data_IF_595336933594
#
_entry.id   IF_595336933594
#
_cell.length_a   1.000
_cell.length_b   1.000
_cell.length_c   1.000
_cell.angle_alpha   90.00
_cell.angle_beta   90.00
_cell.angle_gamma   90.00
#
_symmetry.space_group_name_H-M   'P 1'
#
loop_
_entity.id
_entity.type
_entity.pdbx_description
1 polymer ?
#
# COMPACT_ATOMS: atom_id res chain seq x y z
N UNK A 1 29.01 14.42 -45.95
CA UNK A 1 28.47 15.17 -47.55
C UNK A 1 27.15 15.58 -46.96
N UNK A 2 26.49 16.79 -47.33
CA UNK A 2 25.20 16.49 -47.91
C UNK A 2 25.19 16.46 -49.36
N UNK A 3 23.92 15.54 -49.97
CA UNK A 3 23.59 15.40 -51.41
C UNK A 3 21.98 15.50 -51.23
N UNK A 4 21.86 16.08 -52.84
CA UNK A 4 20.69 15.74 -53.43
C UNK A 4 19.72 14.38 -53.87
N UNK A 5 18.92 14.00 -53.40
CA UNK A 5 18.49 12.27 -54.14
C UNK A 5 16.95 12.56 -54.55
N UNK A 6 16.76 11.70 -55.51
CA UNK A 6 14.95 11.71 -55.60
C UNK A 6 14.38 10.99 -54.84
N UNK A 7 13.30 11.16 -54.69
CA UNK A 7 12.00 10.08 -53.97
C UNK A 7 11.88 9.37 -54.75
N UNK A 8 10.97 8.60 -54.50
CA UNK A 8 10.16 7.01 -55.07
C UNK A 8 8.82 8.39 -56.10
N UNK A 9 8.49 9.18 -55.44
CA UNK A 9 7.84 9.91 -55.96
C UNK A 9 7.90 11.00 -56.91
N UNK A 10 9.36 11.16 -58.03
CA UNK A 10 10.05 11.91 -58.50
C UNK A 10 10.56 13.21 -57.80
N UNK A 11 10.29 13.48 -56.39
CA UNK A 11 10.50 14.55 -55.90
C UNK A 11 12.26 15.04 -55.30
N UNK A 12 12.73 15.98 -55.79
CA UNK A 12 13.90 15.92 -55.39
C UNK A 12 14.22 16.76 -54.09
N UNK A 13 15.18 15.78 -53.04
CA UNK A 13 15.15 15.88 -51.39
C UNK A 13 16.84 15.89 -51.56
N UNK A 14 17.12 16.83 -50.25
CA UNK A 14 18.34 16.38 -49.12
C UNK A 14 18.51 16.01 -48.58
N UNK A 15 19.82 15.03 -48.37
CA UNK A 15 20.09 14.22 -47.47
C UNK A 15 21.33 14.60 -46.89
N UNK A 16 22.03 13.97 -45.53
CA UNK A 16 23.29 13.84 -45.26
C UNK A 16 23.89 12.41 -44.27
N UNK A 17 24.92 11.50 -44.58
CA UNK A 17 25.23 10.84 -43.60
C UNK A 17 26.78 11.37 -43.48
N UNK A 18 26.79 12.18 -41.99
CA UNK A 18 28.03 13.10 -41.36
C UNK A 18 28.36 11.86 -40.31
N UNK A 19 29.88 12.32 -40.22
CA UNK A 19 30.19 12.24 -38.64
C UNK A 19 29.98 13.10 -37.90
N UNK A 20 29.39 12.91 -36.28
CA UNK A 20 28.94 13.89 -35.55
C UNK A 20 29.35 14.28 -34.18
N UNK A 21 30.62 13.45 -34.06
CA UNK A 21 31.55 13.05 -33.29
C UNK A 21 32.15 11.17 -32.62
N UNK A 22 32.99 11.23 -31.40
CA UNK A 22 33.12 10.13 -30.81
C UNK A 22 32.48 9.94 -29.82
N UNK A 23 31.41 8.88 -29.57
CA UNK A 23 30.76 8.94 -28.20
C UNK A 23 31.94 8.14 -27.01
N UNK A 24 32.08 9.21 -26.00
CA UNK A 24 32.90 9.08 -25.16
C UNK A 24 32.77 7.79 -24.08
N UNK A 25 31.52 6.99 -23.87
CA UNK A 25 31.81 6.05 -23.39
C UNK A 25 32.33 4.49 -24.28
N UNK A 26 32.03 4.82 -25.18
CA UNK A 26 32.34 3.59 -26.07
C UNK A 26 33.90 3.97 -27.02
N UNK A 27 34.13 4.99 -27.46
CA UNK A 27 35.02 5.48 -27.96
C UNK A 27 34.66 4.93 -29.42
N UNK A 28 33.38 4.61 -29.80
CA UNK A 28 33.27 4.45 -31.27
C UNK A 28 33.06 5.71 -31.79
N UNK A 29 32.77 6.03 -33.75
CA UNK A 29 32.59 7.04 -33.75
C UNK A 29 31.17 6.90 -34.33
N UNK A 30 30.27 8.25 -33.77
CA UNK A 30 29.27 7.97 -34.77
C UNK A 30 28.63 9.07 -35.61
N UNK A 31 27.89 7.53 -36.33
CA UNK A 31 28.07 8.63 -37.47
C UNK A 31 26.36 8.72 -38.29
N UNK A 32 25.56 10.02 -38.38
CA UNK A 32 24.59 9.89 -38.25
C UNK A 32 23.59 9.98 -39.88
N UNK A 33 22.56 9.81 -40.56
CA UNK A 33 22.14 9.87 -41.46
C UNK A 33 20.50 10.20 -41.44
N UNK A 34 20.31 11.02 -42.31
CA UNK A 34 18.94 11.58 -42.31
C UNK A 34 18.99 12.49 -43.74
N UNK A 35 17.49 12.00 -44.12
CA UNK A 35 17.03 12.54 -45.27
C UNK A 35 15.35 13.10 -45.12
N UNK A 36 15.08 13.77 -46.74
CA UNK A 36 14.22 14.25 -46.68
C UNK A 36 14.03 16.10 -46.73
N UNK A 37 14.99 16.48 -46.66
CA UNK A 37 15.14 18.03 -46.37
C UNK A 37 14.75 18.50 -47.83
N UNK A 38 13.89 19.99 -47.41
CA UNK A 38 13.04 20.44 -49.02
C UNK A 38 14.32 21.25 -49.33
N UNK A 39 15.08 21.68 -48.63
CA UNK A 39 16.72 22.73 -48.96
C UNK A 39 17.89 21.99 -48.30
N UNK A 40 19.36 22.48 -48.82
CA UNK A 40 20.37 22.06 -48.36
C UNK A 40 20.32 22.98 -47.22
N UNK A 41 20.12 24.64 -47.18
CA UNK A 41 20.08 24.60 -45.84
C UNK A 41 19.49 24.49 -45.15
N UNK A 42 18.49 23.99 -44.98
CA UNK A 42 17.91 23.33 -44.12
C UNK A 42 18.52 22.08 -43.16
N UNK A 43 19.01 21.06 -44.34
CA UNK A 43 19.79 20.12 -44.21
C UNK A 43 21.29 20.52 -43.22
N UNK A 44 21.85 21.35 -43.64
CA UNK A 44 23.26 22.12 -42.94
C UNK A 44 22.58 22.67 -41.63
N UNK A 45 21.68 23.58 -41.40
CA UNK A 45 21.31 23.85 -39.86
C UNK A 45 20.78 22.87 -38.78
N UNK A 46 20.42 21.90 -39.52
CA UNK A 46 19.72 20.27 -38.72
C UNK A 46 21.20 19.89 -38.62
N UNK A 47 21.84 19.87 -39.62
CA UNK A 47 23.53 19.15 -39.03
C UNK A 47 23.99 19.91 -37.84
N UNK A 48 24.41 21.32 -37.99
CA UNK A 48 25.18 21.83 -37.41
C UNK A 48 24.49 21.81 -35.75
N UNK A 49 22.97 21.88 -36.11
CA UNK A 49 22.32 22.05 -34.56
C UNK A 49 22.54 19.89 -33.97
N UNK A 50 23.04 19.15 -34.52
CA UNK A 50 22.82 17.89 -34.30
C UNK A 50 24.52 17.88 -33.17
N UNK A 51 25.94 18.38 -34.26
CA UNK A 51 26.87 18.85 -33.40
C UNK A 51 27.04 19.23 -32.18
N UNK A 52 26.07 20.36 -32.51
CA UNK A 52 26.36 20.97 -31.04
C UNK A 52 25.52 20.26 -30.04
N UNK A 53 24.55 20.04 -30.31
CA UNK A 53 23.84 19.13 -29.37
C UNK A 53 24.77 17.87 -28.95
N UNK A 54 25.21 16.66 -29.69
CA UNK A 54 26.30 16.13 -29.49
C UNK A 54 27.38 16.55 -28.68
N UNK A 55 28.11 17.45 -28.83
CA UNK A 55 28.99 17.98 -28.16
C UNK A 55 28.96 18.44 -26.57
N UNK A 56 27.61 18.87 -26.43
CA UNK A 56 26.55 19.19 -25.41
C UNK A 56 26.28 17.61 -24.28
N UNK A 57 26.91 16.54 -25.01
CA UNK A 57 26.14 14.92 -24.68
C UNK A 57 24.75 15.20 -24.66
N UNK A 58 24.02 16.35 -25.29
CA UNK A 58 22.87 16.09 -25.56
C UNK A 58 21.83 14.85 -26.51
N UNK A 59 22.86 14.57 -27.68
CA UNK A 59 23.07 13.59 -28.61
C UNK A 59 23.49 12.49 -28.46
N UNK A 60 23.16 11.95 -27.04
CA UNK A 60 23.06 10.35 -26.47
C UNK A 60 21.51 10.27 -27.56
N UNK A 61 21.87 9.01 -28.24
CA UNK A 61 21.03 8.52 -28.77
C UNK A 61 20.10 7.49 -27.69
N UNK A 62 19.29 8.16 -27.34
CA UNK A 62 18.51 7.67 -26.39
C UNK A 62 17.69 6.11 -26.83
N UNK A 63 18.74 5.17 -26.31
CA UNK A 63 18.63 3.92 -26.98
C UNK A 63 16.78 3.77 -26.76
N UNK A 64 16.11 3.71 -27.97
CA UNK A 64 14.57 3.29 -27.31
C UNK A 64 14.11 2.40 -25.81
N UNK A 65 13.43 2.37 -24.98
CA UNK A 65 13.57 1.53 -24.16
C UNK A 65 12.24 1.60 -23.71
N UNK A 66 11.55 0.36 -23.69
CA UNK A 66 9.95 0.15 -23.31
C UNK A 66 10.26 0.60 -22.19
N UNK A 67 8.81 0.82 -21.41
CA UNK A 67 8.67 1.07 -20.09
C UNK A 67 8.65 -0.03 -19.38
N UNK A 68 8.05 -1.41 -19.85
CA UNK A 68 8.36 -2.58 -18.61
C UNK A 68 10.11 -2.79 -18.72
N UNK A 69 11.24 -2.81 -19.37
CA UNK A 69 12.20 -2.84 -19.25
C UNK A 69 12.39 -1.80 -18.10
N UNK A 70 12.42 -0.63 -18.10
CA UNK A 70 12.79 0.32 -17.09
C UNK A 70 12.19 -0.11 -15.56
N UNK A 71 10.91 -0.77 -16.03
CA UNK A 71 9.97 -1.10 -14.42
C UNK A 71 11.26 -2.01 -14.06
N UNK A 72 11.43 -3.33 -14.89
CA UNK A 72 12.14 -4.25 -14.57
C UNK A 72 13.78 -3.80 -13.58
N UNK A 73 14.15 -2.62 -14.33
CA UNK A 73 15.60 -2.24 -13.57
C UNK A 73 15.16 -1.07 -12.38
N UNK A 74 14.11 -0.38 -12.46
CA UNK A 74 13.38 0.16 -10.84
C UNK A 74 12.99 -1.08 -9.88
N UNK A 75 12.77 -1.85 -10.41
CA UNK A 75 12.49 -2.76 -9.67
C UNK A 75 13.46 -3.68 -8.56
N UNK A 76 14.34 -3.85 -9.61
CA UNK A 76 15.75 -4.88 -8.82
C UNK A 76 16.36 -3.62 -7.81
N UNK A 77 16.07 -2.26 -7.88
CA UNK A 77 16.45 -1.08 -6.55
C UNK A 77 15.33 -0.78 -5.88
N UNK A 78 14.38 -0.96 -6.41
CA UNK A 78 13.06 -0.75 -4.97
C UNK A 78 13.24 -1.73 -3.71
N UNK A 79 13.84 -3.01 -4.51
CA UNK A 79 13.45 -4.29 -3.78
C UNK A 79 14.60 -3.90 -2.32
N UNK A 80 16.27 -3.44 -2.92
CA UNK A 80 16.70 -3.03 -2.00
C UNK A 80 16.49 -2.15 -0.58
N UNK A 81 15.13 -0.86 -1.00
CA UNK A 81 15.01 0.00 -0.29
C UNK A 81 13.49 -0.21 0.45
N UNK A 82 12.84 -1.52 -0.14
CA UNK A 82 11.60 -1.47 0.81
C UNK A 82 11.54 -2.81 1.49
N UNK A 83 10.40 -3.27 2.83
CA UNK A 83 10.27 -4.28 3.07
C UNK A 83 9.19 -5.40 1.75
N UNK A 84 9.65 -6.62 2.11
CA UNK A 84 9.22 -7.73 1.04
C UNK A 84 7.96 -7.44 0.95
N UNK A 85 6.95 -7.38 1.84
CA UNK A 85 5.46 -6.95 1.38
C UNK A 85 5.19 -5.86 0.53
N UNK A 86 6.17 -4.75 1.03
CA UNK A 86 5.76 -3.50 0.04
C UNK A 86 6.28 -4.05 -2.01
N UNK A 87 7.08 -4.91 -1.69
CA UNK A 87 8.03 -5.29 -2.93
C UNK A 87 6.67 -6.30 -3.54
N UNK A 88 5.92 -7.16 -2.82
CA UNK A 88 4.89 -7.47 -3.07
C UNK A 88 3.91 -7.04 -3.94
N UNK A 89 2.86 -5.70 -2.74
CA UNK A 89 1.85 -4.98 -3.09
C UNK A 89 2.27 -4.06 -4.36
N UNK A 90 3.17 -3.96 -4.85
CA UNK A 90 4.08 -3.07 -5.78
C UNK A 90 4.03 -3.78 -7.10
N UNK A 91 4.63 -5.03 -6.93
CA UNK A 91 4.68 -5.86 -7.94
C UNK A 91 3.12 -5.95 -8.60
N UNK A 92 2.32 -6.79 -7.67
CA UNK A 92 0.76 -6.95 -8.00
C UNK A 92 0.22 -5.57 -8.63
N UNK A 93 0.48 -4.47 -7.95
CA UNK A 93 -0.39 -3.38 -8.49
C UNK A 93 -0.05 -2.61 -10.09
N UNK A 94 1.70 -2.73 -10.12
CA UNK A 94 2.10 -2.97 -11.48
C UNK A 94 1.79 -3.56 -12.32
N UNK A 95 1.26 -4.93 -12.18
CA UNK A 95 0.82 -6.24 -13.14
C UNK A 95 -0.26 -5.97 -14.00
N UNK A 96 -0.88 -5.24 -12.79
CA UNK A 96 -2.77 -5.63 -12.88
C UNK A 96 -3.13 -3.87 -13.32
N UNK A 97 -2.47 -2.89 -13.58
CA UNK A 97 -2.92 -1.50 -13.36
C UNK A 97 -2.12 -0.63 -14.17
N UNK A 98 -0.37 -1.01 -14.24
CA UNK A 98 0.47 0.15 -14.83
C UNK A 98 0.94 -0.45 -16.08
N UNK A 99 1.53 -1.91 -16.20
CA UNK A 99 1.94 -2.44 -17.36
C UNK A 99 0.97 -3.25 -18.34
N UNK A 100 -0.06 -3.21 -17.96
CA UNK A 100 -1.18 -3.16 -19.52
C UNK A 100 -1.59 -2.61 -20.03
N UNK A 101 -1.11 -0.98 -19.86
CA UNK A 101 -1.75 0.51 -19.98
C UNK A 101 0.20 1.11 -20.91
N UNK A 102 1.21 0.82 -19.66
CA UNK A 102 2.53 1.47 -20.21
C UNK A 102 3.28 0.30 -21.05
N UNK A 103 3.54 -0.96 -20.42
CA UNK A 103 4.19 -1.67 -20.81
C UNK A 103 5.00 -2.13 -21.26
N UNK A 104 4.65 -1.85 -22.84
CA UNK A 104 4.80 -2.34 -24.24
C UNK A 104 5.08 -0.98 -25.17
N UNK A 105 5.04 0.16 -24.35
CA UNK A 105 5.34 1.80 -24.89
C UNK A 105 6.93 1.93 -24.89
N UNK A 106 7.58 2.57 -25.63
CA UNK A 106 8.88 3.62 -25.55
C UNK A 106 8.50 4.36 -24.56
N UNK A 107 9.36 4.93 -23.48
CA UNK A 107 9.19 5.67 -22.45
C UNK A 107 9.19 7.30 -23.33
N UNK A 108 9.75 7.15 -24.41
CA UNK A 108 10.17 8.23 -24.58
C UNK A 108 9.46 9.08 -25.67
N UNK A 109 8.11 7.94 -25.89
CA UNK A 109 6.93 8.41 -26.46
C UNK A 109 5.78 8.82 -25.81
N UNK A 110 5.75 8.21 -24.50
CA UNK A 110 4.66 8.71 -23.79
C UNK A 110 4.55 9.89 -23.20
N UNK A 111 3.55 11.03 -23.33
CA UNK A 111 3.27 12.24 -23.01
C UNK A 111 2.30 12.16 -22.16
N UNK A 112 2.39 14.11 -21.21
CA UNK A 112 1.57 14.06 -20.48
C UNK A 112 -0.37 13.58 -20.43
N UNK A 113 -0.33 13.67 -21.66
CA UNK A 113 -1.82 13.58 -22.15
C UNK A 113 -1.80 12.29 -22.08
N UNK A 114 -1.49 11.26 -22.69
CA UNK A 114 -1.26 9.70 -22.22
C UNK A 114 -1.47 9.25 -20.70
N UNK A 115 -0.87 10.15 -19.95
CA UNK A 115 -0.49 9.78 -18.63
C UNK A 115 -1.97 10.17 -18.15
N UNK A 116 -2.34 11.30 -18.54
CA UNK A 116 -3.79 11.80 -17.67
C UNK A 116 -4.87 10.95 -18.27
N UNK A 117 -5.02 10.41 -19.32
CA UNK A 117 -6.03 9.05 -19.41
C UNK A 117 -5.46 8.22 -18.86
N UNK A 118 -4.77 7.66 -18.61
CA UNK A 118 -4.47 6.18 -17.92
C UNK A 118 -4.67 6.79 -16.20
N UNK A 119 -4.77 7.56 -15.70
CA UNK A 119 -4.76 8.22 -14.18
C UNK A 119 -6.59 8.88 -14.19
N UNK A 120 -7.08 8.79 -14.92
CA UNK A 120 -8.26 9.62 -15.32
C UNK A 120 -9.15 7.78 -15.21
N UNK A 121 -8.97 6.57 -16.08
CA UNK A 121 -9.47 5.67 -16.25
C UNK A 121 -9.12 4.62 -14.86
N UNK A 122 -8.14 4.81 -14.32
CA UNK A 122 -7.54 4.36 -12.70
C UNK A 122 -8.66 4.98 -11.88
N UNK A 123 -8.86 6.70 -11.69
CA UNK A 123 -9.53 7.05 -10.81
C UNK A 123 -11.69 6.67 -11.51
N UNK A 124 -11.53 6.23 -12.21
CA UNK A 124 -13.44 5.34 -12.42
C UNK A 124 -13.31 3.85 -11.97
N UNK A 125 -12.33 3.45 -11.63
CA UNK A 125 -12.22 2.15 -10.84
C UNK A 125 -11.64 1.54 -9.60
N UNK A 126 -11.19 2.84 -9.08
CA UNK A 126 -10.34 3.02 -7.64
C UNK A 126 -11.17 3.97 -6.88
N UNK A 127 -11.05 4.04 -5.48
CA UNK A 127 -11.07 4.89 -4.32
C UNK A 127 -10.11 6.28 -4.26
N UNK A 128 -8.98 5.27 -5.15
CA UNK A 128 -7.75 6.65 -5.19
C UNK A 128 -6.84 6.14 -6.65
N UNK A 129 -6.68 6.86 -7.68
CA UNK A 129 -5.13 6.32 -8.65
C UNK A 129 -3.75 6.69 -7.91
N UNK A 130 -4.02 7.26 -6.64
CA UNK A 130 -2.64 7.84 -6.17
C UNK A 130 -1.58 6.54 -6.35
N UNK A 131 -2.10 5.23 -5.62
CA UNK A 131 -1.18 4.13 -5.75
C UNK A 131 -0.11 4.02 -7.24
N UNK A 132 -1.59 3.68 -8.23
CA UNK A 132 -1.07 3.65 -9.52
C UNK A 132 0.25 4.29 -10.23
N UNK A 133 -0.28 5.44 -9.78
CA UNK A 133 0.17 7.28 -10.17
C UNK A 133 1.62 6.97 -9.47
N UNK A 134 2.06 7.02 -8.49
CA UNK A 134 2.93 6.75 -7.52
C UNK A 134 3.86 5.74 -8.37
N UNK A 135 3.57 4.47 -8.82
CA UNK A 135 4.49 3.07 -8.86
C UNK A 135 4.65 3.78 -10.30
N UNK A 136 3.96 4.26 -11.22
CA UNK A 136 4.36 4.34 -12.99
C UNK A 136 5.37 5.69 -12.72
N UNK A 137 5.07 6.77 -11.94
CA UNK A 137 5.99 8.11 -11.52
C UNK A 137 7.39 7.37 -11.27
N UNK A 138 7.52 7.11 -10.15
CA UNK A 138 8.72 6.23 -9.99
C UNK A 138 9.48 5.65 -11.03
N UNK A 139 8.71 4.95 -11.52
CA UNK A 139 9.57 4.25 -12.68
C UNK A 139 10.05 5.24 -13.87
N UNK A 140 9.12 6.13 -14.49
CA UNK A 140 9.40 7.47 -15.14
C UNK A 140 10.69 8.68 -14.03
N UNK A 141 10.87 8.51 -13.21
CA UNK A 141 12.23 9.47 -12.41
C UNK A 141 12.67 8.15 -12.04
N UNK A 142 13.10 6.74 -12.48
CA UNK A 142 14.03 6.17 -12.48
C UNK A 142 15.24 6.38 -14.18
N UNK A 143 13.98 6.13 -14.92
CA UNK A 143 14.04 6.26 -16.58
C UNK A 143 14.74 8.05 -16.84
N UNK A 144 14.31 8.91 -15.60
CA UNK A 144 14.91 10.07 -15.88
C UNK A 144 16.30 10.17 -15.36
N UNK A 145 16.56 9.77 -14.25
CA UNK A 145 17.52 9.40 -13.61
C UNK A 145 18.76 8.32 -14.50
N UNK A 146 18.38 7.42 -15.89
CA UNK A 146 18.76 6.82 -16.13
C UNK A 146 19.50 7.74 -18.17
N UNK A 147 18.87 8.57 -17.95
CA UNK A 147 18.93 9.74 -18.91
C UNK A 147 17.72 8.86 -20.22
N UNK A 148 17.21 8.45 -19.69
CA UNK A 148 16.15 7.88 -20.91
C UNK A 148 14.98 8.99 -21.26
N UNK A 149 14.90 9.93 -20.74
CA UNK A 149 13.90 10.76 -20.91
C UNK A 149 14.18 11.93 -20.01
N UNK A 150 13.83 13.41 -21.04
CA UNK A 150 14.37 14.68 -19.96
C UNK A 150 13.67 14.63 -19.03
N UNK A 151 12.31 14.42 -18.93
CA UNK A 151 11.06 14.80 -18.39
C UNK A 151 10.44 14.37 -17.97
N UNK A 152 10.00 14.00 -16.52
CA UNK A 152 9.06 13.14 -16.27
C UNK A 152 7.29 12.82 -16.47
N UNK A 153 6.58 12.39 -17.45
CA UNK A 153 5.40 13.18 -17.69
C UNK A 153 4.15 12.80 -16.64
N UNK A 154 4.62 11.37 -15.81
CA UNK A 154 3.72 11.54 -14.86
C UNK A 154 3.93 12.65 -13.62
N UNK A 155 4.71 13.56 -13.36
CA UNK A 155 5.03 14.71 -12.73
C UNK A 155 3.76 15.75 -12.62
N UNK A 156 3.24 16.05 -14.19
CA UNK A 156 2.52 16.67 -14.34
C UNK A 156 1.33 16.96 -14.91
N UNK A 157 0.79 15.41 -14.56
CA UNK A 157 -0.71 14.47 -13.99
C UNK A 157 -1.25 15.02 -12.97
N UNK A 158 -2.19 15.39 -13.05
CA UNK A 158 -3.71 15.90 -11.57
C UNK A 158 -4.14 14.70 -11.46
N UNK A 159 -4.24 14.48 -10.17
CA UNK A 159 -5.12 13.85 -9.73
C UNK A 159 -6.92 14.49 -9.95
N UNK A 160 -7.77 13.62 -10.04
CA UNK A 160 -9.12 14.15 -9.73
C UNK A 160 -9.82 14.14 -8.59
N UNK A 161 -10.15 15.31 -8.13
CA UNK A 161 -10.74 15.54 -7.09
C UNK A 161 -11.55 14.70 -6.98
N UNK A 162 -12.36 13.75 -6.22
CA UNK A 162 -13.09 13.04 -5.84
C UNK A 162 -14.39 14.24 -5.00
N UNK A 163 -14.97 14.62 -5.55
CA UNK A 163 -16.55 14.81 -4.72
C UNK A 163 -16.63 14.41 -3.24
N UNK A 164 -16.65 14.97 -2.16
CA UNK A 164 -16.18 14.74 -0.73
C UNK A 164 -17.34 14.47 -0.30
N UNK A 165 -18.57 14.16 -1.24
CA UNK A 165 -20.25 14.01 -0.87
C UNK A 165 -20.73 12.59 -1.09
N UNK A 166 -19.22 11.60 -1.16
CA UNK A 166 -19.86 10.15 -0.32
C UNK A 166 -19.67 10.02 0.79
N UNK A 167 -21.14 9.84 1.20
CA UNK A 167 -21.21 9.51 2.85
C UNK A 167 -19.58 8.83 3.06
N UNK A 168 -19.16 9.87 4.46
CA UNK A 168 -17.89 8.77 5.26
C UNK A 168 -18.56 8.34 5.65
N UNK A 169 -18.74 6.75 4.97
CA UNK A 169 -19.34 5.45 6.06
C UNK A 169 -18.08 5.68 7.45
N UNK A 170 -19.00 5.50 7.95
CA UNK A 170 -18.13 5.51 9.65
C UNK A 170 -17.68 3.71 9.75
N UNK A 171 -16.65 4.04 10.18
CA UNK A 171 -15.87 2.49 9.68
C UNK A 171 -15.22 2.16 10.71
N UNK A 172 -16.31 2.25 12.38
CA UNK A 172 -16.18 2.22 13.63
C UNK A 172 -18.08 1.76 13.70
N UNK A 173 -17.44 0.92 14.88
CA UNK A 173 -18.62 0.62 15.83
C UNK A 173 -18.98 1.36 16.37
N UNK A 174 -20.42 1.89 17.10
CA UNK A 174 -20.87 2.69 18.55
C UNK A 174 -20.62 1.13 19.23
N UNK A 175 -20.76 1.13 20.54
CA UNK A 175 -21.07 0.31 21.58
C UNK A 175 -22.16 -0.26 21.40
N UNK A 176 -23.31 -0.10 20.89
CA UNK A 176 -24.45 -1.12 20.75
C UNK A 176 -24.42 -1.73 19.33
N UNK A 177 -23.68 -1.62 18.48
CA UNK A 177 -23.16 -2.55 17.14
C UNK A 177 -22.33 -2.97 17.10
N UNK A 178 -21.17 -2.99 18.53
CA UNK A 178 -20.28 -3.47 18.70
C UNK A 178 -20.89 -4.83 19.85
N UNK A 179 -21.56 -4.73 20.63
CA UNK A 179 -22.42 -5.65 21.17
C UNK A 179 -22.93 -6.29 20.00
N UNK A 180 -23.97 -6.10 19.00
CA UNK A 180 -24.54 -7.21 18.46
C UNK A 180 -23.68 -7.82 17.59
N UNK A 181 -22.08 -6.76 16.87
CA UNK A 181 -21.23 -8.19 16.29
C UNK A 181 -21.02 -9.08 16.77
N UNK A 182 -20.73 -9.06 17.58
CA UNK A 182 -20.54 -9.98 19.22
C UNK A 182 -21.60 -11.18 18.85
N UNK A 183 -22.77 -10.84 19.18
CA UNK A 183 -23.59 -11.49 19.11
C UNK A 183 -23.80 -12.37 17.88
N UNK A 184 -23.84 -11.85 17.12
CA UNK A 184 -23.39 -12.40 15.77
C UNK A 184 -22.46 -13.56 16.00
N UNK A 185 -21.18 -12.83 15.86
CA UNK A 185 -20.05 -14.30 15.98
C UNK A 185 -20.50 -15.45 16.43
N UNK A 186 -20.87 -15.11 18.32
CA UNK A 186 -21.21 -16.43 19.05
C UNK A 186 -21.93 -16.85 18.41
N UNK A 187 -22.83 -16.92 18.09
CA UNK A 187 -23.96 -17.67 17.13
C UNK A 187 -23.70 -17.95 16.03
N UNK A 188 -22.37 -17.76 15.47
CA UNK A 188 -21.51 -18.04 14.35
C UNK A 188 -21.14 -19.33 14.95
N UNK A 189 -20.52 -19.82 15.75
CA UNK A 189 -20.00 -20.44 16.71
C UNK A 189 -18.57 -21.18 16.37
N UNK A 190 -18.06 -19.89 15.74
CA UNK A 190 -16.49 -20.50 15.58
C UNK A 190 -15.70 -20.29 16.63
N UNK A 191 -14.83 -20.61 17.92
CA UNK A 191 -14.14 -20.07 18.34
C UNK A 191 -13.11 -19.78 18.04
N UNK A 192 -12.18 -19.82 17.19
CA UNK A 192 -10.97 -18.94 16.44
C UNK A 192 -11.36 -18.08 16.01
N UNK A 193 -12.74 -17.75 15.09
CA UNK A 193 -13.12 -16.45 14.62
C UNK A 193 -13.34 -15.58 15.89
N UNK A 194 -13.89 -15.88 16.69
CA UNK A 194 -14.53 -15.10 18.19
C UNK A 194 -13.19 -14.72 18.98
N UNK A 195 -12.45 -15.35 19.08
CA UNK A 195 -10.92 -15.34 19.40
C UNK A 195 -10.71 -13.92 18.81
N UNK A 196 -10.13 -13.89 17.48
CA UNK A 196 -9.70 -13.15 16.19
C UNK A 196 -10.59 -11.42 16.65
N UNK A 197 -11.81 -11.76 16.66
CA UNK A 197 -12.19 -10.62 16.87
C UNK A 197 -12.33 -9.44 17.85
N UNK A 198 -12.42 -10.40 19.00
CA UNK A 198 -11.78 -10.56 20.27
C UNK A 198 -10.87 -9.33 20.69
N UNK A 199 -10.11 -10.00 20.19
CA UNK A 199 -8.61 -9.62 20.22
C UNK A 199 -8.18 -8.45 19.66
N UNK A 200 -9.04 -8.08 18.09
CA UNK A 200 -8.86 -7.23 17.42
C UNK A 200 -9.75 -5.90 17.99
N UNK A 201 -10.86 -6.29 18.73
CA UNK A 201 -12.00 -5.32 19.30
C UNK A 201 -11.10 -5.07 20.66
N UNK A 202 -10.55 -5.88 21.35
CA UNK A 202 -10.58 -5.13 22.81
C UNK A 202 -9.01 -4.92 22.97
N UNK A 203 -8.04 -4.92 22.32
CA UNK A 203 -6.91 -4.44 22.08
C UNK A 203 -6.66 -3.55 21.49
N UNK A 204 -7.16 -3.51 20.10
CA UNK A 204 -6.83 -2.28 18.95
C UNK A 204 -5.90 -2.72 18.19
N UNK A 205 -5.33 -3.90 18.45
CA UNK A 205 -4.27 -4.00 17.57
C UNK A 205 -4.54 -4.50 16.35
N UNK A 206 -3.62 -4.49 15.03
CA UNK A 206 -3.87 -4.51 13.86
C UNK A 206 -3.98 -5.90 13.37
N UNK A 207 -4.90 -6.27 12.24
CA UNK A 207 -5.40 -7.63 11.64
C UNK A 207 -3.80 -8.63 12.11
N UNK A 208 -2.67 -8.00 11.16
CA UNK A 208 -1.84 -8.31 11.23
C UNK A 208 -0.74 -9.05 12.11
N UNK A 209 -0.91 -7.78 13.43
CA UNK A 209 -0.21 -8.26 15.02
C UNK A 209 -0.93 -9.28 15.38
N UNK A 210 -2.43 -9.46 15.30
CA UNK A 210 -3.23 -10.34 16.10
C UNK A 210 -2.52 -11.77 15.14
N UNK A 211 -2.47 -12.01 13.67
CA UNK A 211 -2.01 -12.63 13.20
C UNK A 211 -1.16 -13.53 13.85
N UNK A 212 0.22 -12.59 14.46
CA UNK A 212 1.25 -13.10 14.57
C UNK A 212 1.16 -13.76 15.91
N UNK A 213 0.13 -13.14 16.74
CA UNK A 213 0.10 -13.56 18.28
C UNK A 213 0.64 -15.12 17.80
N UNK A 214 1.17 -15.29 19.41
CA UNK A 214 1.83 -16.39 20.14
C UNK A 214 1.19 -16.72 21.45
N UNK A 215 0.92 -17.80 22.20
CA UNK A 215 0.77 -18.43 23.61
C UNK A 215 1.75 -17.45 24.66
N UNK A 216 2.79 -17.30 23.98
CA UNK A 216 4.41 -16.99 24.49
C UNK A 216 3.79 -15.23 24.72
N UNK A 217 3.47 -14.81 23.94
CA UNK A 217 3.13 -13.30 24.20
C UNK A 217 2.35 -12.61 24.91
N UNK A 218 1.75 -13.52 25.41
CA UNK A 218 0.79 -13.74 26.79
C UNK A 218 1.22 -13.93 28.34
N UNK A 219 1.41 -12.69 29.20
CA UNK A 219 1.49 -13.24 30.57
C UNK A 219 0.07 -12.91 31.41
N UNK A 220 -0.31 -14.25 31.50
CA UNK A 220 -1.57 -14.86 32.36
C UNK A 220 -1.62 -14.27 33.39
N UNK A 221 -0.15 -13.77 34.47
CA UNK A 221 -0.50 -13.80 35.61
C UNK A 221 -0.45 -12.46 35.96
N UNK A 222 0.23 -11.21 34.88
CA UNK A 222 0.50 -9.51 34.82
C UNK A 222 -0.67 -9.31 33.55
N UNK A 223 -1.56 -10.36 33.38
CA UNK A 223 -2.88 -10.31 32.65
C UNK A 223 -2.48 -8.89 31.45
N UNK A 224 -0.98 -9.75 31.19
CA UNK A 224 -0.42 -8.47 29.58
C UNK A 224 -0.43 -8.95 28.35
N UNK A 225 -0.46 -8.36 27.17
CA UNK A 225 -0.12 -9.34 25.84
C UNK A 225 0.99 -8.05 25.69
N UNK A 226 2.02 -9.13 24.73
CA UNK A 226 3.06 -8.33 23.84
C UNK A 226 2.80 -8.14 22.40
N UNK A 227 2.99 -7.23 21.79
CA UNK A 227 2.78 -6.91 20.44
C UNK A 227 4.01 -6.19 19.99
N UNK A 228 4.89 -7.61 19.34
CA UNK A 228 6.10 -7.36 19.13
C UNK A 228 6.14 -7.80 18.03
N UNK A 229 5.51 -8.89 17.07
CA UNK A 229 5.70 -9.53 15.94
C UNK A 229 4.18 -8.51 14.69
N UNK A 230 4.43 -9.03 13.59
CA UNK A 230 3.75 -9.17 12.61
C UNK A 230 3.47 -10.10 11.09
N UNK A 231 2.17 -10.10 10.50
CA UNK A 231 2.87 -11.12 9.76
C UNK A 231 2.76 -10.64 8.67
N UNK A 232 3.35 -10.66 7.67
CA UNK A 232 3.71 -10.30 5.89
C UNK A 232 3.57 -11.06 5.06
N UNK A 233 4.03 -10.66 3.86
CA UNK A 233 4.19 -11.63 2.79
C UNK A 233 5.34 -11.56 2.32
N UNK A 234 6.17 -12.76 2.09
CA UNK A 234 7.41 -12.77 1.49
C UNK A 234 7.58 -12.66 0.17
N UNK A 235 8.40 -12.61 -0.97
CA UNK A 235 8.37 -12.31 -2.27
C UNK A 235 7.85 -13.31 -3.23
N UNK A 236 7.54 -14.81 -3.03
CA UNK A 236 6.94 -15.91 -3.11
C UNK A 236 5.26 -15.40 -2.36
N UNK A 237 4.73 -14.49 -2.05
CA UNK A 237 3.65 -14.37 -1.54
C UNK A 237 3.29 -15.63 -0.43
N UNK A 238 3.95 -15.85 0.53
CA UNK A 238 4.12 -16.90 1.32
C UNK A 238 3.77 -15.58 3.04
N UNK A 239 3.12 -16.13 4.21
CA UNK A 239 2.58 -15.63 5.26
C UNK A 239 4.35 -15.91 5.40
N UNK A 240 4.99 -14.63 6.37
CA UNK A 240 5.98 -14.78 7.28
C UNK A 240 5.18 -13.50 8.49
N UNK A 241 6.44 -14.46 9.56
CA UNK A 241 6.11 -13.06 10.72
C UNK A 241 7.34 -12.28 10.53
N UNK A 242 7.50 -11.16 10.66
CA UNK A 242 8.67 -10.19 10.83
C UNK A 242 8.01 -8.76 11.94
N UNK A 243 9.26 -8.38 11.99
CA UNK A 243 8.95 -7.31 13.16
C UNK A 243 7.95 -6.14 12.48
N UNK A 244 7.89 -5.42 13.37
CA UNK A 244 6.25 -4.43 12.64
C UNK A 244 7.17 -3.08 12.37
N UNK A 245 6.89 -2.13 11.07
CA UNK A 245 6.98 -1.03 10.32
C UNK A 245 7.91 0.05 11.56
N UNK A 246 7.84 0.30 12.75
CA UNK A 246 7.99 1.23 13.57
C UNK A 246 8.47 0.70 14.64
N UNK A 247 9.62 1.24 15.17
CA UNK A 247 9.54 0.96 16.98
C UNK A 247 8.03 1.19 18.32
N UNK A 248 7.32 2.23 18.15
CA UNK A 248 6.22 2.64 18.99
C UNK A 248 5.46 1.61 18.43
N UNK A 249 4.99 0.77 17.46
CA UNK A 249 4.27 -0.71 17.01
C UNK A 249 4.69 -1.10 18.04
N UNK A 250 5.83 -1.54 18.77
CA UNK A 250 6.44 -2.65 19.46
C UNK A 250 5.62 -2.02 20.98
N UNK A 251 5.06 -2.68 21.49
CA UNK A 251 3.95 -2.57 22.49
C UNK A 251 3.84 -3.17 23.72
N UNK A 252 3.19 -2.88 25.08
CA UNK A 252 2.65 -3.89 26.03
C UNK A 252 1.69 -3.26 26.10
N UNK A 253 0.26 -4.08 26.63
CA UNK A 253 -1.17 -3.63 26.57
C UNK A 253 -1.74 -4.87 27.62
N UNK A 254 -2.51 -4.31 28.71
CA UNK A 254 -3.35 -5.30 29.49
C UNK A 254 -4.19 -5.66 28.91
N UNK A 255 -4.69 -6.43 29.53
CA UNK A 255 -5.97 -7.24 29.14
C UNK A 255 -6.72 -7.53 30.23
N UNK A 256 -8.23 -7.44 30.01
CA UNK A 256 -9.64 -7.87 30.89
C UNK A 256 -9.55 -9.07 31.27
N UNK A 257 -9.72 -9.42 31.98
CA UNK A 257 -10.24 -10.86 32.88
C UNK A 257 -11.23 -11.69 31.64
N UNK A 258 -12.17 -11.01 31.29
CA UNK A 258 -12.83 -12.04 29.96
C UNK A 258 -12.29 -11.98 28.94
N UNK A 259 -11.45 -11.52 28.61
CA UNK A 259 -10.39 -11.87 27.77
C UNK A 259 -9.41 -13.03 27.78
N UNK A 260 -8.98 -12.70 28.99
CA UNK A 260 -7.83 -13.95 29.04
C UNK A 260 -8.89 -15.11 29.55
N UNK A 261 -10.32 -15.22 30.17
CA UNK A 261 -10.96 -16.47 30.12
C UNK A 261 -11.03 -17.19 28.91
N UNK A 262 -11.49 -16.16 27.99
CA UNK A 262 -11.79 -16.61 26.61
C UNK A 262 -10.32 -16.99 25.87
N UNK A 263 -9.77 -16.82 25.94
CA UNK A 263 -8.27 -17.18 25.97
C UNK A 263 -7.68 -18.63 26.12
N UNK A 264 -8.37 -18.96 27.38
CA UNK A 264 -8.02 -20.18 28.26
C UNK A 264 -9.09 -20.87 27.40
N UNK A 265 -10.30 -20.85 27.70
CA UNK A 265 -10.96 -21.69 26.97
C UNK A 265 -10.64 -21.86 25.20
N UNK A 266 -10.52 -21.38 24.72
CA UNK A 266 -9.49 -21.30 23.45
C UNK A 266 -8.78 -21.61 23.28
N UNK A 267 -7.82 -21.96 24.49
CA UNK A 267 -6.35 -22.87 24.04
C UNK A 267 -6.87 -23.86 24.30
N UNK A 268 -7.69 -24.52 25.13
CA UNK A 268 -8.14 -25.74 25.62
C UNK A 268 -8.57 -26.33 23.95
N UNK A 269 -9.67 -26.00 23.83
CA UNK A 269 -10.47 -26.33 22.54
C UNK A 269 -9.17 -26.39 20.80
N UNK A 270 -8.22 -25.19 20.96
CA UNK A 270 -7.36 -25.22 20.38
C UNK A 270 -6.34 -26.53 20.10
N UNK A 271 -5.98 -27.08 21.27
CA UNK A 271 -4.90 -28.55 21.60
C UNK A 271 -5.76 -29.35 21.48
N UNK A 272 -7.46 -29.85 21.32
CA UNK A 272 -7.80 -30.80 21.19
C UNK A 272 -8.01 -31.07 19.57
N UNK A 273 -8.67 -29.70 19.04
CA UNK A 273 -8.73 -29.84 17.95
C UNK A 273 -7.35 -30.30 16.89
N UNK A 274 -6.02 -29.34 17.20
CA UNK A 274 -5.17 -29.72 16.32
C UNK A 274 -4.42 -31.12 16.86
N UNK A 275 -4.63 -32.00 17.70
CA UNK A 275 -4.18 -32.72 17.79
C UNK A 275 -4.81 -33.98 17.42
N UNK A 276 -6.16 -34.06 17.09
CA UNK A 276 -7.00 -34.86 16.28
C UNK A 276 -6.37 -35.07 14.95
N UNK A 277 -5.97 -34.03 14.66
CA UNK A 277 -5.46 -33.30 13.15
C UNK A 277 -4.06 -33.88 13.20
N UNK A 278 -2.97 -34.45 14.14
CA UNK A 278 -1.59 -34.54 14.48
C UNK A 278 -0.73 -33.58 14.59
N UNK A 279 -1.52 -32.28 15.09
CA UNK A 279 -0.39 -31.35 15.17
C UNK A 279 -0.43 -31.13 16.77
N UNK A 280 1.05 -31.09 17.29
CA UNK A 280 1.33 -30.43 18.54
C UNK A 280 1.16 -28.93 19.14
N UNK A 281 0.38 -29.11 19.72
CA UNK A 281 0.18 -26.97 20.04
C UNK A 281 0.66 -26.68 21.41
N UNK A 282 1.42 -27.76 21.84
CA UNK A 282 1.89 -27.53 23.26
C UNK A 282 3.65 -26.97 22.67
N UNK A 283 4.05 -26.66 21.94
CA UNK A 283 5.56 -26.42 21.66
C UNK A 283 5.48 -25.04 21.43
N UNK A 284 6.88 -24.32 21.79
CA UNK A 284 7.26 -22.88 21.31
C UNK A 284 6.36 -22.41 20.41
N UNK A 285 6.58 -21.19 19.80
CA UNK A 285 6.11 -20.45 19.17
C UNK A 285 4.78 -20.67 18.29
N UNK A 286 3.65 -21.18 19.10
CA UNK A 286 2.71 -22.08 18.60
C UNK A 286 1.72 -20.65 18.89
N UNK A 287 1.09 -20.58 17.55
CA UNK A 287 0.47 -19.01 17.12
C UNK A 287 -1.36 -19.68 17.66
N UNK A 288 -1.91 -18.08 18.57
CA UNK A 288 -2.82 -18.13 19.21
C UNK A 288 -3.93 -18.20 18.21
N UNK A 289 -3.75 -18.04 16.37
CA UNK A 289 -4.66 -17.98 15.67
C UNK A 289 -4.73 -18.54 14.10
N UNK A 290 -3.87 -19.64 14.58
CA UNK A 290 -3.46 -20.77 13.44
C UNK A 290 -4.38 -20.84 12.28
N UNK A 291 -3.68 -21.32 11.09
CA UNK A 291 -4.26 -21.94 10.03
C UNK A 291 -4.79 -23.77 10.05
N UNK A 292 -5.45 -23.88 9.39
CA UNK A 292 -6.43 -25.23 9.51
C UNK A 292 -4.82 -26.07 9.45
N UNK A 293 -3.53 -25.89 9.18
CA UNK A 293 -2.69 -26.56 8.99
C UNK A 293 -1.26 -26.13 9.91
N UNK A 294 -2.25 -25.57 11.35
CA UNK A 294 -1.06 -25.26 12.03
C UNK A 294 -0.07 -24.00 11.87
N UNK A 295 -0.29 -23.34 10.70
CA UNK A 295 0.32 -22.54 10.13
C UNK A 295 -0.03 -21.17 9.74
N UNK A 296 0.47 -20.07 9.69
CA UNK A 296 0.52 -19.12 9.70
C UNK A 296 -0.62 -18.61 8.77
N UNK A 297 -1.97 -17.91 8.66
CA UNK A 297 -3.06 -17.28 7.55
C UNK A 297 -2.08 -16.06 6.68
N UNK A 298 -2.54 -16.16 5.33
CA UNK A 298 -2.57 -14.83 4.94
C UNK A 298 -3.37 -13.73 5.46
N UNK A 299 -2.47 -12.68 5.10
CA UNK A 299 -3.25 -11.51 6.16
C UNK A 299 -4.26 -11.00 5.01
N UNK A 300 -4.64 -11.17 4.48
CA UNK A 300 -6.37 -11.26 3.65
C UNK A 300 -7.48 -12.20 4.05
N UNK A 301 -7.27 -13.40 4.66
CA UNK A 301 -7.65 -14.30 5.09
C UNK A 301 -9.28 -13.99 6.00
N UNK A 302 -8.66 -13.07 7.19
CA UNK A 302 -9.74 -12.86 7.84
C UNK A 302 -10.98 -11.88 7.49
N UNK A 303 -10.47 -11.11 6.33
CA UNK A 303 -11.68 -10.50 5.43
C UNK A 303 -13.12 -11.32 4.88
N UNK A 304 -13.02 -12.54 4.71
CA UNK A 304 -13.44 -13.86 4.55
C UNK A 304 -14.50 -14.18 5.52
N UNK A 305 -13.68 -14.52 6.68
CA UNK A 305 -14.58 -14.30 7.77
C UNK A 305 -16.07 -12.88 8.22
N UNK A 306 -15.01 -11.77 7.68
CA UNK A 306 -16.11 -10.86 7.92
C UNK A 306 -16.86 -10.87 6.56
N UNK A 307 -16.62 -11.62 5.33
CA UNK A 307 -17.76 -12.02 4.68
C UNK A 307 -18.81 -13.19 4.71
N UNK A 308 -18.10 -14.07 5.10
CA UNK A 308 -19.18 -15.18 5.93
C UNK A 308 -19.95 -14.66 7.10
N UNK A 309 -19.62 -13.83 7.92
CA UNK A 309 -21.02 -13.32 8.64
C UNK A 309 -21.90 -12.63 8.12
N UNK A 310 -20.91 -11.49 7.01
CA UNK A 310 -22.04 -10.88 6.53
C UNK A 310 -23.38 -11.21 5.43
N UNK A 311 -23.09 -12.42 5.25
CA UNK A 311 -23.75 -13.64 4.45
C UNK A 311 -24.78 -13.74 5.11
N UNK A 312 -24.90 -13.96 6.32
CA UNK A 312 -25.36 -14.88 7.16
C UNK A 312 -26.55 -13.98 8.33
N UNK A 313 -25.90 -12.71 9.05
CA UNK A 313 -26.80 -11.84 9.75
C UNK A 313 -26.59 -10.46 8.94
N UNK A 314 -27.48 -9.71 9.58
CA UNK A 314 -26.93 -8.08 8.94
C UNK A 314 -26.50 -7.59 10.51
N UNK A 315 -25.68 -6.92 9.86
CA UNK A 315 -24.84 -6.04 10.63
C UNK A 315 -24.38 -4.74 9.86
N UNK A 316 -23.53 -3.66 10.82
CA UNK A 316 -23.57 -2.45 10.07
C UNK A 316 -21.35 -3.37 9.57
N UNK A 317 -21.09 -3.04 8.29
CA UNK A 317 -20.25 -3.70 7.88
C UNK A 317 -19.04 -2.83 8.29
N UNK A 318 -18.12 -2.86 8.51
CA UNK A 318 -16.96 -2.21 9.09
C UNK A 318 -15.91 -3.19 8.22
N UNK A 319 -14.42 -2.36 7.90
CA UNK A 319 -13.15 -2.89 7.43
C UNK A 319 -12.34 -3.97 9.04
N UNK A 320 -11.58 -4.43 8.60
CA UNK A 320 -10.80 -5.29 9.93
C UNK A 320 -10.15 -3.93 10.61
N UNK A 321 -9.66 -2.97 9.99
CA UNK A 321 -9.31 -1.78 10.54
C UNK A 321 -9.80 -0.84 10.86
N UNK A 322 -11.48 -0.82 11.22
CA UNK A 322 -12.42 -0.40 11.40
C UNK A 322 -12.66 -0.99 13.21
N UNK A 323 -12.52 -2.19 13.97
CA UNK A 323 -11.99 -2.57 14.53
C UNK A 323 -11.07 -1.61 15.65
N UNK A 324 -10.06 -1.37 15.25
CA UNK A 324 -8.91 -0.56 15.66
C UNK A 324 -9.72 0.76 15.82
N UNK A 325 -10.07 1.76 15.00
CA UNK A 325 -11.02 2.80 15.10
C UNK A 325 -11.98 2.80 16.22
N UNK A 326 -12.54 1.48 16.12
CA UNK A 326 -14.24 1.26 16.98
C UNK A 326 -13.43 1.22 18.49
N UNK A 327 -11.98 0.54 18.71
CA UNK A 327 -11.60 0.53 20.28
C UNK A 327 -11.05 1.98 20.44
N UNK A 328 -10.49 2.87 19.80
CA UNK A 328 -10.02 3.78 20.01
C UNK A 328 -10.83 4.73 19.95
N UNK A 329 -12.19 4.69 19.65
CA UNK A 329 -13.60 5.67 19.62
C UNK A 329 -14.11 5.35 20.82
N UNK A 330 -13.93 3.95 21.04
CA UNK A 330 -14.81 4.03 22.62
C UNK A 330 -14.14 4.20 24.01
N UNK A 331 -12.79 4.04 23.63
CA UNK A 331 -11.46 4.89 24.60
C UNK A 331 -11.77 6.24 25.28
N UNK A 332 -11.60 7.00 23.88
CA UNK A 332 -12.30 8.25 23.77
C UNK A 332 -13.73 8.39 24.78
N UNK A 333 -14.86 7.71 24.32
CA UNK A 333 -16.14 7.95 24.80
C UNK A 333 -15.95 7.50 26.66
N UNK A 334 -15.23 6.97 26.83
CA UNK A 334 -14.60 6.59 28.54
C UNK A 334 -14.32 8.01 29.23
N UNK A 335 -13.24 8.63 27.93
CA UNK A 335 -12.50 9.43 28.39
C UNK A 335 -11.42 9.53 28.96
N UNK A 336 -10.43 8.09 28.26
CA UNK A 336 -9.60 8.36 28.20
C UNK A 336 -8.57 9.17 27.43
N UNK A 337 -7.00 9.83 27.96
CA UNK A 337 -6.22 10.59 27.75
C UNK A 337 -5.93 10.08 26.25
N UNK A 338 -5.96 11.12 25.72
CA UNK A 338 -5.02 11.56 24.06
C UNK A 338 -3.95 9.98 23.84
N UNK A 339 -3.20 10.70 25.27
CA UNK A 339 -1.64 10.02 25.30
C UNK A 339 -1.62 8.61 25.27
N UNK A 340 -2.59 7.88 26.13
CA UNK A 340 -3.00 6.54 26.77
C UNK A 340 -3.54 5.83 25.46
N UNK A 341 -4.64 6.83 24.75
CA UNK A 341 -5.17 6.17 23.98
C UNK A 341 -3.99 5.67 22.62
N UNK A 342 -2.66 6.62 22.53
CA UNK A 342 -1.82 6.75 21.76
C UNK A 342 -1.09 5.41 21.91
N UNK A 343 -0.59 5.53 23.34
CA UNK A 343 0.79 4.63 23.27
C UNK A 343 -0.29 3.02 23.55
N UNK A 344 -1.14 2.94 23.75
CA UNK A 344 -2.03 1.66 23.85
C UNK A 344 -2.17 0.97 22.33
N UNK A 345 -2.55 2.14 20.90
CA UNK A 345 -2.72 1.49 20.12
C UNK A 345 -1.34 1.87 19.49
N UNK A 346 0.06 2.41 19.75
CA UNK A 346 1.29 2.45 19.14
C UNK A 346 0.87 3.27 17.86
N UNK A 347 0.47 4.46 18.07
CA UNK A 347 0.66 5.13 16.70
C UNK A 347 1.45 6.37 16.79
N UNK A 348 2.31 6.27 15.61
CA UNK A 348 3.86 6.99 15.26
C UNK A 348 2.74 8.43 14.74
N UNK A 349 1.86 8.46 14.30
CA UNK A 349 1.84 10.15 14.19
C UNK A 349 -0.10 9.82 14.65
N UNK A 350 -0.25 11.23 15.72
CA UNK A 350 -1.23 11.37 16.40
C UNK A 350 -2.04 12.16 15.79
N UNK A 351 -1.80 12.96 14.71
CA UNK A 351 -2.97 12.83 13.53
C UNK A 351 -4.28 11.87 13.52
N UNK A 352 -3.87 10.53 12.96
CA UNK A 352 -4.47 9.44 13.40
C UNK A 352 -5.32 9.79 14.46
N UNK A 353 -5.00 9.36 15.58
CA UNK A 353 -5.99 9.69 16.68
C UNK A 353 -6.37 10.66 17.00
N UNK A 354 -6.18 11.98 16.67
CA UNK A 354 -6.51 12.95 16.74
C UNK A 354 -8.25 13.30 15.68
N UNK A 355 -8.07 12.73 14.27
CA UNK A 355 -9.08 12.58 13.39
C UNK A 355 -10.26 11.63 14.37
N UNK A 356 -10.16 10.85 14.82
CA UNK A 356 -10.69 9.76 15.66
C UNK A 356 -11.67 10.84 16.83
N UNK A 357 -11.01 11.45 17.71
CA UNK A 357 -10.82 12.24 19.17
C UNK A 357 -11.69 13.33 18.82
N UNK A 358 -11.67 14.23 17.54
CA UNK A 358 -12.32 15.37 16.87
C UNK A 358 -13.60 15.02 16.76
N UNK A 359 -14.03 13.60 15.98
CA UNK A 359 -15.45 13.41 16.00
C UNK A 359 -16.06 12.61 16.94
N UNK A 360 -15.46 11.97 18.35
CA UNK A 360 -15.86 11.68 19.33
C UNK A 360 -16.12 13.05 20.37
N UNK A 361 -15.21 13.67 20.36
CA UNK A 361 -15.72 15.32 21.10
C UNK A 361 -16.54 16.27 20.66
N UNK A 362 -17.21 16.60 19.14
CA UNK A 362 -17.80 17.29 18.80
C UNK A 362 -19.53 16.57 19.52
N UNK A 363 -19.72 15.20 19.30
CA UNK A 363 -20.56 14.57 20.05
C UNK A 363 -20.87 14.63 21.63
N UNK A 364 -19.83 14.80 22.28
CA UNK A 364 -19.43 15.12 23.57
C UNK A 364 -19.64 17.03 24.09
N UNK A 365 -19.25 17.32 22.68
CA UNK A 365 -19.41 18.94 23.44
C UNK A 365 -21.04 19.52 24.00
N UNK A 366 -21.89 18.85 22.89
CA UNK A 366 -23.51 18.87 23.29
C UNK A 366 -23.77 18.67 25.22
N UNK A 367 -23.30 17.53 25.42
CA UNK A 367 -23.27 17.18 26.50
C UNK A 367 -22.58 17.63 27.99
N UNK A 368 -21.84 18.28 27.41
CA UNK A 368 -20.31 19.25 28.25
C UNK A 368 -21.18 20.09 29.43
N UNK A 369 -22.02 20.45 28.88
CA UNK A 369 -22.91 22.09 30.07
C UNK A 369 -23.63 20.83 31.07
N UNK A 370 -24.14 19.30 30.38
CA UNK A 370 -24.74 18.67 31.78
C UNK A 370 -24.08 18.29 32.51
N UNK A 371 -22.86 17.59 32.05
CA UNK A 371 -21.57 16.94 32.90
C UNK A 371 -21.16 17.75 33.86
N UNK A 372 -20.74 19.27 33.08
CA UNK A 372 -20.35 20.14 34.48
C UNK A 372 -20.97 20.21 35.36
N UNK A 373 -22.82 20.80 35.17
CA UNK A 373 -23.74 21.11 36.25
C UNK A 373 -23.60 19.75 36.76
N UNK A 374 -23.09 18.56 36.43
CA UNK A 374 -23.56 17.38 37.52
C UNK A 374 -22.06 17.37 38.41
N UNK A 375 -20.76 18.02 37.93
CA UNK A 375 -19.64 17.80 38.47
C UNK A 375 -20.02 18.59 39.89
N UNK A 376 -20.24 20.06 39.72
CA UNK A 376 -20.42 21.36 40.53
C UNK A 376 -21.38 20.78 41.21
N UNK A 377 -22.25 19.66 41.15
CA UNK A 377 -23.81 19.94 41.98
C UNK A 377 -24.77 20.86 42.14
N UNK A 378 -24.55 21.55 41.18
CA UNK A 378 -25.81 22.72 40.91
C UNK A 378 -27.04 21.78 40.03
#
# INVERSE_FOLDING_TARGET
MIKQYVKKNGTKAWMFNEYIGTDPTTGKKKIVTKRGFKSEKEAKVTLNRMKVDFERGELQTMNRIKFDDVYQLWLEEHRRMVKAGTVVTTKRYARIHVLPLFGDKFVQNIDVLFCQKAVNKWNEHFASAKYPKGIAQQVFDYALTLGYIKDNPMRKVRLPKRSEDLDKIENYYTLEELKHFFKCVDDYGNPKMAIFFRLLAFTGARKSEVLALQWEDIDFNAKTLDITKTVSLNEAEKPIVTTPKTKKSIRKISLDDGTLDELKKWRKLQAEYYLKHGYNTMRPGQLIVPSKTNGLYNPTFPNDWLNMLSRKYDFKRITLHGFRHTHCSLLFEMGTPLEEVQDRLGHTDIKTTMNIYTHVTEKRKEKTAERFAKFVNF
#
